data_IF_302094680276
#
_entry.id   IF_302094680276
#
_cell.length_a   1.000
_cell.length_b   1.000
_cell.length_c   1.000
_cell.angle_alpha   90.00
_cell.angle_beta   90.00
_cell.angle_gamma   90.00
#
_symmetry.space_group_name_H-M   'P 1'
#
loop_
_entity.id
_entity.type
_entity.pdbx_description
1 polymer ?
#
# COMPACT_ATOMS: atom_id res chain seq x y z
N UNK A 1 -11.22 -17.86 -9.39
CA UNK A 1 -10.79 -15.95 -9.58
C UNK A 1 -9.55 -15.67 -8.81
N UNK A 2 -8.44 -15.23 -9.23
CA UNK A 2 -7.85 -14.17 -7.91
C UNK A 2 -7.56 -13.11 -8.10
N UNK A 3 -7.23 -12.28 -7.29
CA UNK A 3 -7.63 -10.28 -7.19
C UNK A 3 -6.49 -10.29 -6.05
N UNK A 4 -5.52 -9.23 -6.72
CA UNK A 4 -4.53 -8.80 -6.24
C UNK A 4 -4.70 -7.47 -5.72
N UNK A 5 -4.41 -7.75 -4.42
CA UNK A 5 -4.93 -6.03 -3.80
C UNK A 5 -4.01 -5.47 -3.67
N UNK A 6 -2.76 -5.78 -4.43
CA UNK A 6 -1.54 -4.66 -3.96
C UNK A 6 -0.71 -5.12 -5.10
N UNK A 7 -1.34 -4.22 -6.16
CA UNK A 7 -0.06 -3.77 -7.58
C UNK A 7 0.09 -2.72 -7.98
N UNK A 8 1.28 -2.40 -8.17
CA UNK A 8 1.47 -0.88 -8.46
C UNK A 8 1.97 -0.64 -10.18
N UNK A 9 1.70 0.88 -10.61
CA UNK A 9 1.58 1.20 -12.13
C UNK A 9 1.96 2.51 -12.22
N UNK A 10 2.80 2.64 -13.33
CA UNK A 10 3.38 3.80 -13.44
C UNK A 10 2.86 4.23 -15.10
N UNK A 11 1.73 5.18 -15.10
CA UNK A 11 1.95 4.97 -16.84
C UNK A 11 2.85 5.69 -17.51
N UNK A 12 2.75 5.15 -19.05
CA UNK A 12 4.16 6.23 -20.16
C UNK A 12 3.98 7.63 -19.75
N UNK A 13 3.19 8.23 -19.57
CA UNK A 13 3.05 9.65 -19.56
C UNK A 13 4.06 10.60 -18.08
N UNK A 14 3.86 9.40 -17.06
CA UNK A 14 4.36 9.91 -15.65
C UNK A 14 5.32 9.40 -15.82
N UNK A 15 5.89 8.08 -16.52
CA UNK A 15 7.80 7.95 -16.34
C UNK A 15 7.91 8.75 -17.37
N UNK A 16 7.56 9.55 -19.16
CA UNK A 16 8.32 10.59 -19.20
C UNK A 16 8.59 12.09 -18.96
N UNK A 17 7.49 12.26 -17.57
CA UNK A 17 7.57 13.56 -16.54
C UNK A 17 8.36 13.13 -15.81
N UNK A 18 8.89 11.95 -15.44
CA UNK A 18 9.73 11.86 -13.80
C UNK A 18 11.39 11.63 -14.76
N UNK A 19 11.19 11.34 -15.90
CA UNK A 19 12.85 11.06 -16.60
C UNK A 19 13.21 13.13 -17.51
N UNK A 20 12.16 13.95 -17.10
CA UNK A 20 12.79 14.99 -17.10
C UNK A 20 13.04 15.49 -15.84
N UNK A 21 12.74 15.15 -14.53
CA UNK A 21 13.31 15.48 -13.72
C UNK A 21 14.75 15.33 -12.66
N UNK A 22 14.97 16.07 -11.84
CA UNK A 22 16.50 15.35 -11.49
C UNK A 22 16.81 15.29 -10.04
N UNK A 23 15.54 15.59 -9.41
CA UNK A 23 14.94 15.13 -7.99
C UNK A 23 14.00 13.76 -7.70
N UNK A 24 14.71 13.15 -6.65
CA UNK A 24 13.75 11.76 -6.50
C UNK A 24 12.01 12.23 -6.04
N UNK A 25 11.44 11.29 -6.82
CA UNK A 25 10.98 10.37 -7.68
C UNK A 25 12.14 10.42 -9.32
N UNK A 26 12.74 10.04 -9.91
CA UNK A 26 13.03 10.72 -11.57
C UNK A 26 13.70 9.10 -12.03
N UNK A 27 13.98 9.10 -13.47
CA UNK A 27 14.03 8.17 -14.25
C UNK A 27 15.43 8.42 -14.86
N UNK A 28 16.54 7.48 -14.86
CA UNK A 28 17.93 7.65 -16.02
C UNK A 28 18.15 6.66 -16.88
N UNK A 29 18.35 6.98 -17.43
CA UNK A 29 18.63 6.18 -18.58
C UNK A 29 20.24 5.62 -18.44
N UNK A 30 20.34 4.79 -18.50
CA UNK A 30 21.50 3.83 -18.18
C UNK A 30 22.48 3.39 -19.43
N UNK A 31 23.93 3.13 -19.20
CA UNK A 31 24.69 3.42 -20.50
C UNK A 31 24.24 1.75 -21.55
N UNK A 32 23.72 1.17 -20.87
CA UNK A 32 22.94 -0.62 -21.17
C UNK A 32 21.71 -0.15 -21.65
N UNK A 33 21.37 0.76 -22.22
CA UNK A 33 19.79 0.89 -22.39
C UNK A 33 18.74 0.16 -21.49
N UNK A 34 18.92 0.43 -20.76
CA UNK A 34 18.06 -0.58 -19.14
C UNK A 34 17.84 1.48 -18.78
N UNK A 35 16.74 1.34 -17.80
CA UNK A 35 16.18 2.70 -16.86
C UNK A 35 16.14 1.76 -15.17
N UNK A 36 16.52 3.12 -14.85
CA UNK A 36 16.81 2.72 -13.22
C UNK A 36 15.83 4.48 -12.62
N UNK A 37 15.04 4.16 -12.16
CA UNK A 37 14.18 4.80 -10.82
C UNK A 37 15.06 5.17 -9.88
N UNK A 38 15.21 6.51 -9.49
CA UNK A 38 15.60 6.73 -8.41
C UNK A 38 14.73 7.98 -7.34
N UNK A 39 14.92 6.70 -5.81
CA UNK A 39 14.08 7.13 -5.23
C UNK A 39 14.52 7.60 -3.82
N UNK A 40 13.82 8.19 -3.03
CA UNK A 40 14.34 8.99 -1.54
C UNK A 40 15.48 7.69 -0.65
N UNK A 41 15.12 6.53 -1.23
CA UNK A 41 15.60 5.45 -0.18
C UNK A 41 16.43 4.20 -1.30
N UNK A 42 16.84 5.10 -2.58
CA UNK A 42 17.78 4.14 -2.75
C UNK A 42 17.05 4.15 -4.34
N UNK A 43 17.63 3.21 -5.26
CA UNK A 43 17.01 2.96 -6.95
C UNK A 43 16.55 2.01 -7.11
N UNK A 44 15.67 1.86 -8.17
CA UNK A 44 15.49 0.47 -8.27
C UNK A 44 15.41 0.30 -10.21
N UNK A 45 15.60 -0.77 -10.81
CA UNK A 45 15.27 -1.16 -12.14
C UNK A 45 14.05 -0.45 -12.71
N UNK A 46 13.72 0.12 -13.73
CA UNK A 46 12.67 0.42 -14.45
C UNK A 46 12.13 -0.13 -15.82
N UNK A 47 11.15 -0.40 -15.88
CA UNK A 47 10.99 -1.26 -17.35
C UNK A 47 9.19 -1.50 -17.65
N UNK A 48 9.05 -1.91 -18.81
CA UNK A 48 7.80 -2.09 -19.21
C UNK A 48 6.93 -2.83 -18.24
N UNK A 49 7.12 -3.65 -17.22
CA UNK A 49 6.41 -4.59 -15.93
C UNK A 49 6.01 -3.00 -15.01
N UNK A 50 6.13 -1.82 -15.29
CA UNK A 50 5.78 -0.73 -14.54
C UNK A 50 4.62 -0.08 -15.12
N UNK A 51 4.45 0.35 -16.88
CA UNK A 51 3.78 0.68 -17.68
C UNK A 51 3.10 0.45 -18.80
N UNK A 52 3.60 -1.12 -19.38
CA UNK A 52 2.52 -1.98 -20.39
C UNK A 52 1.77 -2.56 -20.12
N UNK A 53 0.76 -2.18 -20.44
CA UNK A 53 -0.63 -2.46 -20.01
C UNK A 53 -1.00 -3.98 -20.95
N UNK A 54 -0.25 -4.25 -22.20
CA UNK A 54 -0.64 -5.43 -22.58
C UNK A 54 0.55 -6.75 -22.36
N UNK A 55 1.51 -6.34 -21.99
CA UNK A 55 2.20 -6.93 -21.61
C UNK A 55 2.06 -7.58 -19.71
N UNK A 56 1.55 -6.05 -19.03
CA UNK A 56 1.18 -7.34 -17.52
C UNK A 56 -0.02 -8.18 -17.88
N UNK A 57 -1.49 -7.59 -18.72
CA UNK A 57 -2.41 -8.17 -18.65
C UNK A 57 -1.80 -10.12 -19.35
N UNK A 58 -1.23 -9.99 -19.68
CA UNK A 58 -0.35 -11.34 -20.14
C UNK A 58 0.73 -12.37 -19.17
N UNK A 59 1.19 -11.24 -18.46
CA UNK A 59 1.87 -11.55 -17.19
C UNK A 59 0.79 -12.00 -16.67
N UNK A 60 -0.45 -11.73 -16.20
CA UNK A 60 -1.26 -11.92 -15.12
C UNK A 60 -2.03 -13.27 -15.45
N UNK A 61 -2.44 -12.99 -16.89
CA UNK A 61 -2.89 -14.16 -17.73
C UNK A 61 -1.99 -16.10 -17.22
N UNK A 62 -0.61 -15.68 -17.62
CA UNK A 62 0.66 -16.71 -17.00
C UNK A 62 0.64 -17.00 -15.85
N UNK A 63 -0.11 -16.35 -14.73
CA UNK A 63 0.23 -16.71 -13.25
C UNK A 63 -1.35 -16.93 -12.83
N UNK A 64 -2.30 -16.82 -13.57
CA UNK A 64 -3.72 -17.25 -13.32
C UNK A 64 -4.31 -16.07 -12.41
N UNK A 65 -4.11 -14.61 -12.05
CA UNK A 65 -4.26 -13.34 -11.51
C UNK A 65 -4.95 -12.78 -12.85
N UNK A 66 -6.44 -13.15 -11.79
CA UNK A 66 -7.51 -12.41 -12.97
C UNK A 66 -7.85 -10.53 -12.56
N UNK A 67 -7.41 -9.99 -11.67
CA UNK A 67 -7.92 -8.86 -11.61
C UNK A 67 -6.62 -8.12 -10.28
N UNK A 68 -6.40 -7.06 -10.52
CA UNK A 68 -5.24 -6.64 -9.67
C UNK A 68 -5.85 -4.94 -9.31
N UNK A 69 -6.07 -4.19 -8.08
CA UNK A 69 -5.93 -3.45 -7.71
C UNK A 69 -4.61 -2.51 -7.92
N UNK A 70 -4.69 -1.12 -8.59
CA UNK A 70 -3.72 -0.50 -9.25
C UNK A 70 -3.37 0.86 -8.36
N UNK A 71 -2.12 1.05 -8.20
CA UNK A 71 -2.17 1.84 -7.42
C UNK A 71 -0.80 2.86 -7.61
N UNK A 72 -0.43 4.18 -7.19
CA UNK A 72 0.82 4.68 -7.48
C UNK A 72 2.01 3.89 -5.81
N UNK A 73 2.96 3.82 -6.28
CA UNK A 73 4.16 3.24 -5.34
C UNK A 73 4.40 4.45 -4.65
N UNK A 74 3.87 3.94 -3.18
CA UNK A 74 3.92 5.30 -2.11
C UNK A 74 5.75 5.27 -1.66
N UNK A 75 6.07 4.35 -2.19
CA UNK A 75 8.25 4.11 -1.52
C UNK A 75 8.45 5.53 -2.58
N UNK A 76 7.78 5.40 -3.83
CA UNK A 76 8.22 6.67 -4.91
C UNK A 76 8.20 7.89 -4.12
N UNK A 77 7.81 8.33 -3.04
CA UNK A 77 7.60 9.18 -2.25
C UNK A 77 7.01 10.39 -2.92
N UNK A 78 6.18 10.85 -3.90
CA UNK A 78 6.04 11.59 -4.81
C UNK A 78 4.29 12.47 -3.82
N UNK A 79 4.01 11.55 -3.36
CA UNK A 79 2.85 11.89 -2.76
C UNK A 79 2.71 12.96 -1.56
N UNK A 80 4.07 12.70 -1.05
CA UNK A 80 4.69 13.50 -0.10
C UNK A 80 5.59 15.18 -0.37
N UNK A 81 5.87 14.92 -1.57
CA UNK A 81 6.01 16.14 -1.93
C UNK A 81 5.35 17.56 -1.85
N UNK A 82 6.17 18.76 -1.97
CA UNK A 82 5.17 20.25 -2.26
C UNK A 82 4.26 19.59 -2.87
N UNK A 83 2.92 20.56 -2.66
CA UNK A 83 1.76 20.03 -3.40
C UNK A 83 2.09 20.65 -4.86
N UNK A 84 2.13 21.92 -5.15
CA UNK A 84 2.72 22.47 -6.30
C UNK A 84 3.78 22.07 -7.11
N UNK A 85 4.38 20.55 -6.81
CA UNK A 85 5.24 20.04 -7.15
C UNK A 85 4.40 18.63 -7.75
N UNK A 86 3.85 18.12 -6.20
CA UNK A 86 3.26 16.35 -6.61
C UNK A 86 1.74 16.55 -6.91
N UNK A 87 0.96 17.56 -6.84
CA UNK A 87 -0.67 17.18 -7.38
C UNK A 87 -1.16 17.21 -9.41
N UNK A 88 0.35 17.87 -9.97
CA UNK A 88 -0.17 17.87 -11.33
C UNK A 88 0.36 16.29 -11.77
N UNK A 89 1.53 16.00 -11.12
CA UNK A 89 1.42 14.08 -11.68
C UNK A 89 1.17 13.02 -11.17
N UNK A 90 0.46 13.68 -9.92
CA UNK A 90 -0.85 12.43 -9.49
C UNK A 90 -2.09 12.73 -9.82
N UNK A 91 -2.55 13.69 -10.65
CA UNK A 91 -3.28 14.15 -11.34
C UNK A 91 -3.39 13.50 -12.53
N UNK A 92 -2.32 13.61 -13.37
CA UNK A 92 -1.53 12.58 -14.38
C UNK A 92 -1.75 11.17 -14.12
N UNK A 93 -1.23 10.58 -12.91
CA UNK A 93 -1.19 9.29 -12.73
C UNK A 93 -2.90 8.79 -12.46
N UNK A 94 -4.07 9.75 -12.01
CA UNK A 94 -5.50 9.58 -11.55
C UNK A 94 -5.62 9.28 -12.66
N UNK A 95 -5.74 10.23 -13.50
CA UNK A 95 -6.44 10.44 -15.08
C UNK A 95 -5.76 8.80 -15.89
N UNK A 96 -4.77 8.57 -15.58
CA UNK A 96 -4.45 7.35 -16.44
C UNK A 96 -4.57 5.89 -15.84
N UNK A 97 -4.48 5.74 -14.46
CA UNK A 97 -5.14 4.73 -13.94
C UNK A 97 -6.62 4.70 -14.04
N UNK A 98 -6.97 5.29 -14.31
CA UNK A 98 -8.71 5.58 -15.04
C UNK A 98 -9.44 5.07 -16.13
N UNK A 99 -8.13 5.49 -16.80
CA UNK A 99 -8.48 5.14 -17.95
C UNK A 99 -8.33 3.47 -18.46
N UNK A 100 -6.67 3.50 -17.79
CA UNK A 100 -6.66 1.66 -17.45
C UNK A 100 -8.11 1.09 -16.86
N UNK A 101 -8.56 1.36 -16.21
CA UNK A 101 -10.03 0.60 -15.35
C UNK A 101 -11.41 1.04 -16.59
N UNK A 102 -10.83 1.84 -16.71
CA UNK A 102 -12.12 1.60 -17.76
C UNK A 102 -11.88 0.62 -19.01
N UNK A 103 -10.71 0.65 -19.50
CA UNK A 103 -10.43 -0.07 -20.96
C UNK A 103 -10.77 -1.38 -20.73
N UNK A 104 -10.36 -1.71 -19.47
CA UNK A 104 -10.39 -3.42 -19.13
C UNK A 104 -10.88 -3.53 -17.23
N UNK A 105 -12.40 -3.30 -17.68
CA UNK A 105 -13.07 -3.55 -15.77
C UNK A 105 -13.29 -4.56 -15.61
N UNK A 106 -12.98 -5.63 -15.72
CA UNK A 106 -12.82 -6.90 -15.46
C UNK A 106 -11.61 -7.04 -15.18
N UNK A 107 -10.26 -6.55 -15.59
CA UNK A 107 -9.01 -7.54 -15.06
C UNK A 107 -8.46 -5.58 -14.28
N UNK A 108 -8.72 -4.21 -13.92
CA UNK A 108 -8.00 -3.49 -13.31
C UNK A 108 -9.48 -2.57 -12.57
N UNK A 109 -9.01 -2.51 -11.03
CA UNK A 109 -9.24 -1.01 -10.50
C UNK A 109 -8.32 -0.36 -9.92
N UNK A 110 -8.64 1.19 -10.12
CA UNK A 110 -7.51 1.74 -9.89
C UNK A 110 -7.93 2.47 -8.28
N UNK A 111 -6.71 2.81 -7.70
CA UNK A 111 -6.64 3.95 -6.28
C UNK A 111 -6.17 4.96 -6.71
N UNK A 112 -6.47 6.28 -6.34
CA UNK A 112 -6.32 7.23 -6.39
C UNK A 112 -5.05 7.61 -5.91
N UNK A 113 -4.09 7.97 -6.14
CA UNK A 113 -2.40 9.14 -5.33
C UNK A 113 -2.97 10.02 -5.02
N UNK A 114 -3.10 10.71 -3.66
CA UNK A 114 -2.91 11.62 -3.16
C UNK A 114 -2.14 12.73 -3.07
N UNK A 115 -1.78 14.53 -3.36
CA UNK A 115 -1.06 15.47 -2.49
C UNK A 115 -0.77 15.37 -0.75
N UNK A 116 -0.53 14.70 -0.08
CA UNK A 116 -0.47 14.77 1.29
C UNK A 116 -0.12 15.98 2.16
N UNK A 117 0.72 16.83 1.16
CA UNK A 117 1.07 17.91 1.66
C UNK A 117 0.10 19.27 1.62
N UNK A 118 -0.87 19.34 0.90
CA UNK A 118 -1.90 20.07 0.94
C UNK A 118 -3.49 19.07 1.11
N UNK A 119 -3.49 19.21 2.72
CA UNK A 119 -4.74 17.79 2.89
C UNK A 119 -6.14 18.39 2.21
N UNK A 120 -6.60 19.97 1.95
CA UNK A 120 -7.65 20.70 0.92
C UNK A 120 -7.56 19.78 -0.44
N UNK A 121 -6.27 20.09 -1.08
CA UNK A 121 -6.12 19.40 -2.33
C UNK A 121 -6.34 17.92 -2.20
N UNK A 122 -5.47 16.91 -1.59
CA UNK A 122 -5.88 15.58 -1.14
C UNK A 122 -7.29 15.36 -0.73
N UNK A 123 -8.06 16.25 -0.05
CA UNK A 123 -9.12 15.70 -0.44
C UNK A 123 -10.03 16.24 -1.75
N UNK A 124 -10.05 17.40 -2.45
CA UNK A 124 -10.30 17.65 -3.29
C UNK A 124 -10.39 16.32 -4.51
N UNK A 125 -8.70 16.36 -4.34
CA UNK A 125 -8.48 14.71 -5.83
C UNK A 125 -9.18 13.46 -5.17
N UNK A 126 -9.26 12.95 -3.97
CA UNK A 126 -9.96 12.19 -3.48
C UNK A 126 -11.60 11.97 -4.38
N UNK A 127 -12.06 13.08 -3.88
CA UNK A 127 -13.61 13.39 -4.47
C UNK A 127 -13.38 13.18 -6.09
N UNK A 128 -12.93 13.94 -6.90
CA UNK A 128 -12.90 14.00 -7.92
C UNK A 128 -12.54 12.05 -8.73
N UNK A 129 -11.04 11.85 -8.02
CA UNK A 129 -11.17 10.35 -8.22
C UNK A 129 -11.96 9.48 -8.28
N UNK A 130 -13.13 9.53 -6.74
CA UNK A 130 -14.17 8.64 -6.90
C UNK A 130 -15.43 9.05 -7.40
N UNK A 131 -15.49 10.52 -8.16
CA UNK A 131 -16.94 10.77 -8.50
C UNK A 131 -17.07 10.81 -10.05
N UNK A 132 -15.69 11.26 -10.41
CA UNK A 132 -15.32 11.65 -11.69
C UNK A 132 -14.75 10.67 -12.87
N UNK A 133 -14.24 10.06 -11.89
CA UNK A 133 -13.15 9.28 -12.39
C UNK A 133 -13.35 7.71 -12.38
N UNK A 134 -14.68 7.68 -11.23
CA UNK A 134 -14.70 5.85 -11.01
C UNK A 134 -13.59 5.23 -10.32
N UNK A 135 -12.55 5.85 -9.23
CA UNK A 135 -11.23 5.41 -8.88
C UNK A 135 -12.34 4.53 -7.37
N UNK A 136 -11.65 3.67 -7.07
CA UNK A 136 -11.91 3.05 -5.78
C UNK A 136 -12.10 3.09 -4.45
N UNK A 137 -11.08 4.50 -4.66
CA UNK A 137 -10.59 5.33 -3.64
C UNK A 137 -8.88 5.52 -3.44
N UNK A 138 -8.13 5.51 -2.74
CA UNK A 138 -7.07 6.10 -2.37
C UNK A 138 -5.85 5.17 -2.23
N UNK A 139 -4.49 5.46 -2.32
CA UNK A 139 -3.53 5.02 -1.38
C UNK A 139 -2.76 5.71 -0.37
N UNK A 140 -2.85 5.48 0.81
CA UNK A 140 -1.89 6.22 1.87
C UNK A 140 -0.65 5.61 2.19
N UNK A 141 -0.14 6.68 2.67
CA UNK A 141 1.29 6.47 3.74
C UNK A 141 1.53 5.83 4.89
N UNK A 142 1.61 4.78 5.27
CA UNK A 142 1.89 4.26 6.31
C UNK A 142 2.08 5.05 7.61
N UNK A 143 3.07 5.50 7.46
CA UNK A 143 3.91 6.83 7.81
C UNK A 143 3.07 8.01 9.25
N UNK A 144 1.79 8.86 8.21
CA UNK A 144 0.71 9.22 8.37
C UNK A 144 -0.26 8.12 9.71
N UNK A 145 0.38 6.95 9.86
CA UNK A 145 -0.30 6.45 11.13
C UNK A 145 0.27 6.02 12.13
N UNK A 146 1.93 6.53 12.05
CA UNK A 146 2.62 6.05 13.47
C UNK A 146 1.96 6.73 14.84
N UNK A 147 1.10 7.22 14.62
CA UNK A 147 1.09 8.09 16.28
C UNK A 147 -0.29 8.06 15.96
N UNK A 148 -1.15 8.56 16.91
CA UNK A 148 -2.89 8.94 16.94
C UNK A 148 -2.60 10.56 16.20
N UNK A 149 -1.77 11.05 17.21
CA UNK A 149 -1.65 12.40 16.67
C UNK A 149 -1.42 12.94 15.20
N UNK A 150 -0.99 12.05 14.57
CA UNK A 150 -0.73 12.33 12.87
C UNK A 150 -1.97 11.82 12.36
N UNK A 151 -2.51 10.35 12.83
CA UNK A 151 -4.06 10.07 11.89
C UNK A 151 -4.85 10.99 12.30
N UNK A 152 -5.05 12.13 13.27
CA UNK A 152 -6.20 12.70 13.33
C UNK A 152 -5.72 13.65 12.06
N UNK A 153 -4.84 13.80 11.24
CA UNK A 153 -4.64 15.07 10.73
C UNK A 153 -5.25 14.47 9.03
N UNK A 154 -5.76 13.18 9.44
CA UNK A 154 -6.06 12.61 8.10
C UNK A 154 -7.61 12.81 8.11
N UNK A 155 -8.27 13.07 9.72
CA UNK A 155 -9.91 12.98 9.60
C UNK A 155 -10.27 13.98 8.12
N UNK A 156 -10.02 14.86 7.76
CA UNK A 156 -10.93 15.43 6.50
C UNK A 156 -10.79 14.33 5.38
N UNK A 157 -9.80 13.84 5.48
CA UNK A 157 -10.10 12.75 4.08
C UNK A 157 -10.52 11.63 4.37
N UNK A 158 -10.93 11.42 5.73
CA UNK A 158 -11.69 10.10 5.98
C UNK A 158 -12.76 10.31 6.15
N UNK A 159 -13.34 11.71 6.53
CA UNK A 159 -14.68 11.98 6.16
C UNK A 159 -15.10 12.12 5.05
N UNK A 160 -14.22 12.86 4.38
CA UNK A 160 -14.99 12.82 2.58
C UNK A 160 -15.03 11.34 1.93
N UNK A 161 -13.59 10.65 2.39
CA UNK A 161 -14.02 8.52 2.40
C UNK A 161 -15.08 8.25 2.58
N UNK A 162 -15.43 8.24 3.99
CA UNK A 162 -16.83 8.16 4.72
C UNK A 162 -17.95 8.26 3.75
N UNK A 163 -18.19 9.61 3.27
CA UNK A 163 -19.05 10.02 2.54
C UNK A 163 -19.33 9.40 1.27
N UNK A 164 -18.29 8.80 0.87
CA UNK A 164 -18.41 8.38 -0.96
C UNK A 164 -18.39 6.47 -0.64
N UNK A 165 -18.06 6.23 0.41
CA UNK A 165 -18.27 4.66 0.70
C UNK A 165 -16.79 4.35 -0.19
N UNK A 166 -15.72 4.99 0.16
CA UNK A 166 -14.32 4.21 -0.45
C UNK A 166 -13.10 3.30 0.46
N UNK A 167 -12.32 2.98 -0.40
CA UNK A 167 -11.37 1.81 -0.30
C UNK A 167 -10.11 2.47 0.24
N UNK A 168 -10.02 2.09 0.97
CA UNK A 168 -8.24 3.15 1.87
C UNK A 168 -7.22 1.70 1.55
N UNK A 169 -6.29 1.78 0.83
CA UNK A 169 -5.02 0.83 0.78
C UNK A 169 -4.10 1.69 1.72
N UNK A 170 -3.52 0.99 3.01
CA UNK A 170 -2.27 1.74 3.82
C UNK A 170 -1.05 1.27 3.58
N UNK A 171 -0.10 1.65 2.48
CA UNK A 171 0.96 0.88 2.04
C UNK A 171 2.78 1.82 2.73
N UNK A 172 3.57 1.15 2.61
CA UNK A 172 4.85 1.63 2.96
C UNK A 172 4.89 3.00 2.32
N UNK A 173 5.00 4.29 3.16
CA UNK A 173 5.29 5.88 2.66
C UNK A 173 5.65 6.59 3.48
N UNK A 174 5.91 7.65 3.17
CA UNK A 174 6.43 9.12 4.24
C UNK A 174 5.31 9.93 4.54
N UNK A 175 5.66 10.77 5.81
CA UNK A 175 4.71 11.93 5.63
C UNK A 175 5.74 12.83 5.12
N UNK A 176 4.68 14.02 4.53
CA UNK A 176 5.47 15.86 4.08
C UNK A 176 6.71 16.12 4.74
N UNK A 177 6.71 15.65 5.96
CA UNK A 177 7.63 16.14 7.05
C UNK A 177 8.95 15.43 7.05
N UNK A 178 8.60 14.24 6.34
CA UNK A 178 9.47 13.35 6.59
C UNK A 178 10.98 13.12 4.86
N UNK A 179 10.27 14.02 4.25
CA UNK A 179 10.50 14.13 2.63
C UNK A 179 11.80 14.87 3.14
N UNK A 180 13.37 14.20 2.62
CA UNK A 180 14.50 15.18 2.47
C UNK A 180 14.25 16.69 2.02
N UNK A 181 14.61 17.58 2.38
CA UNK A 181 14.92 18.63 1.82
C UNK A 181 15.80 18.33 0.72
N UNK A 182 15.79 19.19 -0.53
CA UNK A 182 16.29 19.08 -2.11
C UNK A 182 17.62 19.20 -1.76
N UNK A 183 18.72 18.38 -2.03
CA UNK A 183 19.68 18.41 -2.03
C UNK A 183 20.79 17.82 -0.61
N UNK A 184 19.93 17.31 -0.01
CA UNK A 184 20.38 16.68 1.40
C UNK A 184 21.02 15.50 1.22
N UNK A 185 22.12 15.09 1.42
CA UNK A 185 22.34 13.79 1.45
C UNK A 185 21.21 12.77 2.36
N UNK A 186 21.01 11.29 2.23
CA UNK A 186 20.60 10.31 2.98
C UNK A 186 22.08 10.40 4.21
N UNK A 187 21.43 10.07 5.55
CA UNK A 187 22.95 10.21 6.23
C UNK A 187 23.20 8.67 6.02
N UNK A 188 24.40 8.64 5.92
CA UNK A 188 25.07 7.08 5.74
C UNK A 188 24.19 6.33 6.98
N UNK A 189 24.27 4.79 6.28
CA UNK A 189 23.76 3.64 7.39
C UNK A 189 24.69 3.44 7.92
N UNK A 190 25.04 3.14 9.22
CA UNK A 190 26.17 2.33 10.01
C UNK A 190 26.33 0.87 9.70
N UNK A 191 25.57 0.76 8.83
CA UNK A 191 24.95 -0.91 8.36
C UNK A 191 24.94 -0.99 7.00
N UNK A 192 26.28 -0.59 6.69
CA UNK A 192 26.07 -0.18 4.72
C UNK A 192 26.03 -1.53 4.25
N UNK A 193 26.70 -2.55 4.91
CA UNK A 193 26.65 -4.00 4.11
C UNK A 193 25.51 -4.63 4.35
N UNK A 194 24.48 -4.22 4.98
CA UNK A 194 23.53 -4.92 5.69
C UNK A 194 21.91 -4.26 5.35
N UNK A 195 22.46 -2.90 4.32
CA UNK A 195 21.62 -1.41 4.01
C UNK A 195 19.99 -2.38 3.92
N UNK A 196 20.65 -2.84 2.77
CA UNK A 196 19.09 -3.87 2.86
C UNK A 196 17.90 -4.82 3.31
N UNK A 197 18.68 -4.91 4.15
CA UNK A 197 18.03 -6.10 5.31
C UNK A 197 17.65 -5.29 6.58
N UNK A 198 18.38 -4.04 6.57
CA UNK A 198 17.63 -2.84 7.77
C UNK A 198 16.75 -2.16 7.28
N UNK A 199 16.81 -2.04 6.07
CA UNK A 199 15.78 -1.35 4.84
C UNK A 199 14.02 -2.11 5.37
N UNK A 200 14.55 -3.35 4.77
CA UNK A 200 13.07 -3.87 5.18
C UNK A 200 12.62 -4.57 6.12
N UNK A 201 13.55 -4.19 7.45
CA UNK A 201 13.09 -4.52 8.90
C UNK A 201 12.81 -3.45 9.66
N UNK A 202 12.99 -2.04 9.04
CA UNK A 202 12.63 -0.91 9.10
C UNK A 202 11.42 -0.83 8.61
N UNK A 203 11.08 -1.17 7.37
CA UNK A 203 9.65 -0.71 6.54
C UNK A 203 8.82 -1.62 7.22
N UNK A 204 8.94 -2.95 7.77
CA UNK A 204 8.08 -3.70 8.59
C UNK A 204 7.57 -3.01 9.86
N UNK A 205 8.66 -2.68 10.60
CA UNK A 205 8.25 -1.93 11.73
C UNK A 205 7.76 -0.77 11.85
N UNK A 206 7.77 -0.15 11.11
CA UNK A 206 6.91 1.20 10.76
C UNK A 206 5.80 0.80 10.47
N UNK A 207 5.20 -0.09 9.24
CA UNK A 207 3.71 -0.69 9.15
C UNK A 207 3.16 -1.43 10.19
N UNK A 208 3.78 -2.08 11.10
CA UNK A 208 3.26 -2.63 12.35
C UNK A 208 3.13 -1.60 13.65
N UNK A 209 3.91 -0.12 13.52
CA UNK A 209 3.43 0.92 14.39
C UNK A 209 2.33 1.55 13.81
N UNK A 210 2.05 1.63 12.69
CA UNK A 210 0.64 1.81 11.67
C UNK A 210 -0.27 1.55 12.27
N UNK A 211 -0.23 0.45 12.21
CA UNK A 211 -1.20 -1.34 12.50
C UNK A 211 -1.64 -0.66 13.95
N UNK A 212 -0.90 -0.87 14.75
CA UNK A 212 -0.90 -1.02 16.09
C UNK A 212 -1.87 0.37 16.39
N UNK A 213 -1.31 1.17 15.83
CA UNK A 213 -2.16 2.59 16.02
C UNK A 213 -3.32 2.63 15.61
N UNK A 214 -4.10 1.92 14.65
CA UNK A 214 -5.44 2.15 13.77
C UNK A 214 -6.21 0.93 14.59
N UNK A 215 -5.43 0.22 15.02
CA UNK A 215 -6.48 -1.21 16.21
C UNK A 215 -6.24 -1.07 17.35
N UNK A 216 -5.84 -0.14 18.01
CA UNK A 216 -5.73 0.19 19.27
C UNK A 216 -6.30 1.69 19.62
N UNK A 217 -6.75 2.05 18.69
CA UNK A 217 -7.55 3.46 19.14
C UNK A 217 -8.76 3.63 18.34
N UNK A 218 -9.36 4.48 18.56
CA UNK A 218 -11.03 4.70 18.13
C UNK A 218 -11.21 5.58 16.83
N UNK A 219 -9.90 5.59 15.95
CA UNK A 219 -9.91 6.23 14.76
C UNK A 219 -10.96 5.88 14.11
N UNK A 220 -11.05 4.41 13.83
CA UNK A 220 -12.35 3.93 12.78
C UNK A 220 -13.16 4.31 13.10
N UNK A 221 -13.55 4.40 14.28
CA UNK A 221 -15.40 4.62 14.85
C UNK A 221 -16.26 5.16 14.15
N UNK A 222 -15.79 6.19 13.82
CA UNK A 222 -16.82 7.38 13.31
C UNK A 222 -16.60 7.40 11.72
N UNK A 223 -15.97 6.07 11.28
CA UNK A 223 -15.74 5.75 9.66
C UNK A 223 -16.49 3.81 9.11
N UNK A 224 -17.76 4.22 9.56
CA UNK A 224 -18.26 2.92 9.21
C UNK A 224 -18.51 2.35 7.73
N UNK A 225 -18.45 3.19 6.80
CA UNK A 225 -18.93 3.54 5.22
C UNK A 225 -17.20 3.02 4.15
N UNK A 226 -15.61 3.38 5.39
CA UNK A 226 -14.72 3.64 5.01
C UNK A 226 -14.24 1.59 5.22
N UNK A 227 -14.06 1.54 3.74
CA UNK A 227 -13.22 0.08 4.00
C UNK A 227 -11.73 0.17 3.81
N UNK A 228 -10.48 -0.34 4.77
CA UNK A 228 -9.15 -0.34 4.71
C UNK A 228 -8.62 -1.40 4.87
N UNK A 229 -7.44 -1.59 3.89
CA UNK A 229 -6.61 -2.85 4.21
C UNK A 229 -4.60 -1.76 4.36
N UNK A 230 -4.14 -2.81 5.40
CA UNK A 230 -3.19 -2.81 5.56
C UNK A 230 -1.97 -3.38 4.74
N UNK A 231 -0.80 -2.53 4.13
CA UNK A 231 0.35 -3.91 3.48
C UNK A 231 1.21 -4.82 4.43
N UNK A 232 1.40 -5.69 3.77
CA UNK A 232 2.51 -7.03 4.20
C UNK A 232 1.87 -7.80 5.64
N UNK A 233 0.71 -7.87 5.98
CA UNK A 233 0.21 -8.59 6.95
C UNK A 233 0.44 -7.99 8.39
N UNK A 234 0.17 -6.20 8.09
CA UNK A 234 0.20 -5.55 9.04
C UNK A 234 1.57 -5.70 10.10
N UNK A 235 2.97 -5.46 8.97
CA UNK A 235 4.46 -5.67 9.38
C UNK A 235 4.48 -6.72 10.56
N UNK A 236 5.61 -6.77 11.37
CA UNK A 236 5.47 -7.56 12.22
C UNK A 236 4.47 -7.68 13.62
N UNK A 237 3.38 -6.79 13.49
CA UNK A 237 2.55 -6.83 14.57
C UNK A 237 1.92 -7.90 14.88
N UNK A 238 2.13 -8.98 13.80
CA UNK A 238 1.70 -10.69 14.21
C UNK A 238 2.27 -11.30 15.17
N UNK A 239 3.72 -11.08 15.36
CA UNK A 239 5.17 -11.95 16.04
C UNK A 239 4.89 -11.16 17.45
N UNK A 240 4.56 -9.78 17.33
CA UNK A 240 4.72 -9.22 19.11
C UNK A 240 3.25 -9.05 19.69
N UNK A 241 2.13 -9.43 18.62
CA UNK A 241 1.10 -9.19 19.66
C UNK A 241 0.33 -9.97 20.94
N UNK A 242 0.70 -11.14 20.85
CA UNK A 242 0.87 -12.01 22.41
C UNK A 242 1.49 -11.29 23.23
N UNK A 243 2.42 -10.62 23.08
CA UNK A 243 3.57 -10.24 24.08
C UNK A 243 2.92 -8.51 24.76
N UNK A 244 2.18 -7.93 23.43
CA UNK A 244 1.55 -6.72 23.96
C UNK A 244 0.43 -6.90 25.05
N UNK A 245 -0.52 -8.38 24.50
CA UNK A 245 -1.18 -8.79 24.81
C UNK A 245 -1.08 -9.40 26.83
N UNK A 246 0.48 -9.64 27.06
CA UNK A 246 1.28 -9.96 28.43
C UNK A 246 1.33 -9.27 29.07
N UNK A 247 1.61 -8.10 28.29
CA UNK A 247 2.43 -6.80 29.10
C UNK A 247 1.03 -5.96 29.49
N UNK A 248 -0.28 -5.96 28.41
CA UNK A 248 -1.69 -5.13 29.48
C UNK A 248 -1.92 -5.95 30.59
N UNK A 249 -2.09 -7.58 29.95
CA UNK A 249 -2.25 -7.86 31.46
C UNK A 249 -1.48 -7.52 32.88
N UNK A 250 -0.53 -7.59 32.02
CA UNK A 250 0.74 -7.48 33.59
C UNK A 250 0.81 -6.32 34.36
N UNK A 251 -0.05 -5.25 33.93
CA UNK A 251 0.11 -3.70 33.84
C UNK A 251 -1.16 -3.65 34.38
N UNK A 252 -2.03 -4.41 34.48
CA UNK A 252 -3.47 -3.83 34.84
C UNK A 252 -4.33 -2.89 33.93
N UNK A 253 -3.91 -3.44 32.59
CA UNK A 253 -4.76 -2.09 31.56
C UNK A 253 -6.27 -2.96 31.24
N UNK A 254 -7.10 -1.96 32.00
CA UNK A 254 -8.65 -1.92 31.62
C UNK A 254 -9.23 -1.83 30.02
N UNK A 255 -10.36 -2.49 29.95
CA UNK A 255 -11.02 -2.38 28.14
C UNK A 255 -10.54 -3.67 26.88
N UNK A 256 -10.45 -2.58 26.02
CA UNK A 256 -9.85 -4.00 24.91
C UNK A 256 -8.65 -4.36 24.99
N UNK A 257 -8.50 -5.80 25.19
CA UNK A 257 -7.22 -6.11 24.59
C UNK A 257 -6.89 -6.31 23.45
N UNK A 258 -5.53 -6.28 22.78
CA UNK A 258 -4.34 -6.80 21.55
C UNK A 258 -5.40 -7.43 21.21
N UNK A 259 -5.53 -8.65 21.31
CA UNK A 259 -6.15 -9.61 20.02
C UNK A 259 -7.49 -9.74 19.91
N UNK A 260 -8.09 -8.65 20.50
CA UNK A 260 -9.69 -8.73 20.72
C UNK A 260 -10.07 -7.51 18.98
N UNK A 261 -9.22 -7.08 19.35
CA UNK A 261 -8.93 -5.56 18.06
C UNK A 261 -8.60 -6.11 16.73
N UNK A 262 -8.17 -7.07 16.37
CA UNK A 262 -7.13 -7.45 15.03
C UNK A 262 -7.85 -7.74 14.35
N UNK A 263 -9.93 -8.22 14.16
CA UNK A 263 -10.34 -8.03 13.52
C UNK A 263 -11.37 -6.42 12.38
N UNK A 264 -10.77 -5.51 13.22
CA UNK A 264 -11.09 -4.31 12.42
C UNK A 264 -10.51 -3.79 11.34
N UNK A 265 -9.68 -4.65 11.16
CA UNK A 265 -8.38 -4.09 9.77
C UNK A 265 -8.42 -5.53 8.93
N UNK A 266 -8.38 -5.11 7.54
CA UNK A 266 -7.95 -6.61 6.31
C UNK A 266 -6.39 -6.44 6.37
N UNK A 267 -5.59 -6.99 6.12
CA UNK A 267 -4.05 -7.28 5.65
C UNK A 267 -3.80 -7.77 4.10
N UNK A 268 -2.74 -7.21 3.56
CA UNK A 268 -2.52 -7.95 2.56
C UNK A 268 -1.06 -8.97 2.79
N UNK A 269 -1.11 -9.52 2.29
CA UNK A 269 -0.13 -10.62 2.40
C UNK A 269 1.44 -10.46 1.38
N UNK A 270 1.25 -9.39 0.92
CA UNK A 270 2.66 -9.06 -0.56
C UNK A 270 3.95 -9.39 0.40
N UNK A 271 4.60 -10.16 -0.56
CA UNK A 271 6.13 -10.16 -0.43
C UNK A 271 6.50 -10.90 0.62
N UNK A 272 5.56 -11.59 1.70
CA UNK A 272 5.79 -12.17 2.84
C UNK A 272 5.76 -14.03 2.27
N UNK A 273 6.59 -14.57 3.18
CA UNK A 273 6.71 -16.16 2.77
C UNK A 273 5.23 -16.81 3.64
N UNK A 274 5.44 -18.19 3.72
CA UNK A 274 4.40 -19.03 4.02
C UNK A 274 3.71 -18.77 5.44
N UNK A 275 5.37 -18.80 6.42
CA UNK A 275 5.24 -19.35 7.68
C UNK A 275 4.36 -17.58 8.42
N UNK A 276 4.81 -16.43 7.77
CA UNK A 276 4.81 -15.14 7.93
C UNK A 276 2.99 -14.92 7.70
N UNK A 277 2.40 -15.43 6.43
CA UNK A 277 1.01 -16.09 6.18
C UNK A 277 -0.09 -16.66 7.42
N UNK A 278 0.87 -17.96 7.87
CA UNK A 278 0.56 -18.61 8.77
C UNK A 278 0.20 -18.42 10.45
N UNK A 279 0.88 -17.55 10.48
CA UNK A 279 0.85 -16.67 11.57
C UNK A 279 0.18 -15.38 11.42
N UNK A 280 0.07 -14.89 10.48
CA UNK A 280 -0.99 -13.86 10.32
C UNK A 280 -2.32 -14.08 10.03
N UNK A 281 -2.83 -15.39 9.79
CA UNK A 281 -4.24 -16.13 10.08
C UNK A 281 -4.50 -16.14 10.92
N UNK A 282 -3.54 -16.86 12.36
CA UNK A 282 -3.44 -17.22 13.34
C UNK A 282 -4.42 -16.16 14.37
N UNK A 283 -3.89 -14.63 14.06
CA UNK A 283 -4.11 -13.59 14.43
C UNK A 283 -5.37 -13.20 14.03
N UNK A 284 -4.88 -12.77 12.68
CA UNK A 284 -6.22 -11.94 12.08
C UNK A 284 -7.43 -12.66 11.42
N UNK A 285 -7.64 -13.78 11.64
CA UNK A 285 -8.10 -14.81 10.97
C UNK A 285 -8.12 -14.71 9.30
N UNK A 286 -8.14 -15.87 8.51
CA UNK A 286 -8.02 -15.76 6.99
C UNK A 286 -9.13 -14.73 6.47
N UNK A 287 -10.39 -14.46 6.73
CA UNK A 287 -11.39 -13.62 7.22
C UNK A 287 -10.98 -11.99 6.75
N UNK A 288 -9.72 -11.96 7.39
CA UNK A 288 -8.99 -10.10 7.18
C UNK A 288 -7.89 -10.54 6.35
N UNK A 289 -7.19 -11.36 5.56
CA UNK A 289 -6.39 -11.41 4.60
C UNK A 289 -6.65 -11.47 3.34
N UNK A 290 -6.26 -10.42 2.06
CA UNK A 290 -6.22 -10.23 0.87
C UNK A 290 -4.89 -10.92 0.34
N UNK A 291 -4.93 -11.13 -0.96
CA UNK A 291 -3.67 -11.57 -1.48
C UNK A 291 -3.36 -9.71 -1.93
N UNK A 292 -2.28 -10.17 -1.95
CA UNK A 292 -1.25 -9.14 -2.68
C UNK A 292 0.14 -8.94 -3.17
N UNK A 293 0.66 -8.87 -4.07
CA UNK A 293 2.14 -9.08 -4.89
C UNK A 293 2.85 -8.20 -4.57
N UNK A 294 2.34 -6.59 -4.64
CA UNK A 294 3.50 -6.09 -4.62
C UNK A 294 4.58 -5.53 -5.96
N UNK A 295 3.63 -6.05 -6.51
CA UNK A 295 3.88 -6.05 -8.41
C UNK A 295 4.26 -5.21 -8.98
N UNK A 296 5.32 -4.19 -9.40
CA UNK A 296 6.24 -5.38 -10.54
C UNK A 296 7.79 -5.04 -9.23
N UNK A 297 7.59 -4.59 -7.80
CA UNK A 297 8.52 -4.22 -6.85
C UNK A 297 9.03 -5.35 -6.86
N UNK A 298 8.22 -6.52 -6.17
CA UNK A 298 8.46 -7.79 -6.00
C UNK A 298 7.84 -9.12 -7.06
N UNK A 299 8.10 -9.77 -6.90
CA UNK A 299 7.53 -11.30 -8.10
C UNK A 299 6.33 -11.54 -7.15
N UNK A 300 5.31 -11.23 -8.07
CA UNK A 300 4.10 -12.13 -8.06
C UNK A 300 4.06 -13.82 -7.77
N UNK A 301 5.31 -14.22 -7.83
CA UNK A 301 5.82 -15.97 -8.06
C UNK A 301 5.67 -16.16 -6.19
N UNK A 302 6.08 -15.19 -5.66
CA UNK A 302 6.75 -15.54 -4.40
C UNK A 302 5.12 -15.33 -3.33
N UNK A 303 4.36 -14.58 -3.31
CA UNK A 303 3.36 -14.37 -3.02
C UNK A 303 2.34 -16.03 -3.07
N UNK A 304 2.12 -15.79 -4.70
CA UNK A 304 1.69 -17.61 -4.93
C UNK A 304 2.10 -18.56 -4.49
N UNK A 305 3.35 -18.60 -4.13
CA UNK A 305 4.28 -19.78 -3.75
C UNK A 305 3.62 -19.86 -1.84
N UNK A 306 3.87 -18.83 -1.41
CA UNK A 306 3.53 -18.58 -0.06
C UNK A 306 2.06 -18.97 0.51
N UNK A 307 1.32 -18.86 -0.61
CA UNK A 307 -0.49 -18.98 -0.19
C UNK A 307 -0.44 -20.44 -0.41
N UNK A 308 0.40 -20.91 -1.66
CA UNK A 308 -0.04 -22.41 -1.96
C UNK A 308 0.68 -23.00 -0.93
N UNK A 309 2.15 -22.58 -0.25
CA UNK A 309 3.06 -23.60 0.38
C UNK A 309 2.28 -23.20 1.99
N UNK A 310 1.38 -21.86 2.57
CA UNK A 310 1.18 -22.53 3.77
C UNK A 310 0.23 -23.39 4.36
N UNK A 311 0.03 -24.05 5.56
CA UNK A 311 -0.87 -24.90 6.11
C UNK A 311 -1.92 -24.12 6.08
N UNK A 312 -2.55 -23.80 5.49
CA UNK A 312 -4.00 -23.23 5.33
C UNK A 312 -5.42 -24.35 4.53
N UNK A 313 -6.25 -24.48 5.24
CA UNK A 313 -7.71 -25.18 4.04
C UNK A 313 -7.98 -24.46 3.02
N UNK A 314 -8.61 -25.46 2.18
CA UNK A 314 -8.94 -24.81 0.80
C UNK A 314 -10.41 -23.45 1.07
N UNK A 315 -11.07 -23.56 2.19
CA UNK A 315 -11.95 -22.32 2.16
C UNK A 315 -10.54 -20.95 2.32
N UNK A 316 -9.79 -21.04 3.38
CA UNK A 316 -9.31 -20.39 3.80
C UNK A 316 -8.61 -19.37 2.97
N UNK A 317 -7.85 -20.52 1.81
CA UNK A 317 -6.50 -19.85 0.99
C UNK A 317 -7.95 -19.17 -0.16
N UNK A 318 -9.02 -19.98 -0.34
CA UNK A 318 -10.18 -19.50 -1.34
C UNK A 318 -10.51 -17.76 -0.90
N UNK A 319 -10.76 -17.87 0.43
CA UNK A 319 -11.18 -16.67 0.47
C UNK A 319 -9.75 -15.53 0.85
N UNK A 320 -8.73 -15.80 0.88
CA UNK A 320 -7.47 -15.01 0.67
C UNK A 320 -7.52 -14.42 -0.70
N UNK A 321 -7.62 -15.59 -1.57
CA UNK A 321 -7.18 -15.53 -2.59
C UNK A 321 -7.92 -14.32 -4.14
N UNK A 322 -9.42 -14.20 -3.17
CA UNK A 322 -10.73 -13.59 -3.90
C UNK A 322 -12.22 -13.55 -2.72
N UNK A 323 -12.22 -14.12 -2.19
CA UNK A 323 -13.21 -13.40 -1.59
C UNK A 323 -13.31 -12.20 -0.66
N UNK A 324 -12.39 -12.17 -0.47
CA UNK A 324 -12.11 -10.99 1.20
C UNK A 324 -11.78 -9.67 0.26
N UNK A 325 -11.51 -10.09 -0.88
CA UNK A 325 -11.31 -8.95 -1.50
C UNK A 325 -12.43 -8.45 -2.41
N UNK A 326 -13.21 -9.36 -3.28
CA UNK A 326 -14.66 -9.02 -3.26
C UNK A 326 -15.66 -8.35 -2.53
N UNK A 327 -15.49 -8.70 -1.38
CA UNK A 327 -16.27 -8.00 -0.77
C UNK A 327 -15.82 -6.77 0.77
N UNK A 328 -14.38 -6.31 -0.14
CA UNK A 328 -13.87 -4.86 -0.11
C UNK A 328 -13.98 -4.20 -1.29
N UNK A 329 -13.86 -4.48 -2.73
CA UNK A 329 -14.86 -3.72 -3.39
C UNK A 329 -15.66 -3.43 -4.16
N UNK A 330 -16.70 -4.38 -3.36
CA UNK A 330 -18.14 -4.48 -3.92
C UNK A 330 -19.47 -3.40 -3.22
N UNK A 331 -18.50 -2.27 -2.55
CA UNK A 331 -19.52 -1.51 -1.70
C UNK A 331 -19.43 0.15 -2.74
#
# INVERSE_FOLDING_TARGET
MTIDMHAHFVPAQMAEALRRRREAPWIEAMPEGTERIHLPIGALEFGDDYSNMTARIAFMDERGVDRQLLSFPGLFGLDSRPADEAAPLLSLFNDAVAAVSRAHPDRFTGLAALPFADMDQAVAELRRGCTELGLAGAILPNNAFLTIAEAEKLRPLFEAGNALGVHFFIHPGRRPDQVPAAGSAAPASPFADLAFARQALDVQASVAHATATLLFSDFFDDYSNVTVHMANLGGTLPMVIERMEHVAETRGVDGDRPMSRTKRLHVDCSSLGARSLELAVSIFGADRIVMGTDCPIFSTDWTLAAIRDARLDDADRQAILQGNAERLLEH
#
